data_IF_295530881002
#
_entry.id   IF_295530881002
#
_cell.length_a   1.000
_cell.length_b   1.000
_cell.length_c   1.000
_cell.angle_alpha   90.00
_cell.angle_beta   90.00
_cell.angle_gamma   90.00
#
_symmetry.space_group_name_H-M   'P 1'
#
loop_
_entity.id
_entity.type
_entity.pdbx_description
1 polymer ?
#
# COMPACT_ATOMS: atom_id res chain seq x y z
N UNK A 1 -74.21 35.31 8.62
CA UNK A 1 -73.69 36.89 8.78
C UNK A 1 -72.74 37.47 9.63
N UNK A 2 -71.39 37.41 9.62
CA UNK A 2 -70.71 37.81 8.66
C UNK A 2 -69.33 37.72 8.59
N UNK A 3 -68.54 37.61 7.51
CA UNK A 3 -67.26 36.60 6.83
C UNK A 3 -66.13 37.86 7.76
N UNK A 4 -64.99 37.42 8.01
CA UNK A 4 -63.77 38.16 6.98
C UNK A 4 -62.37 37.53 7.64
N UNK A 5 -61.82 36.86 6.72
CA UNK A 5 -60.53 36.71 6.05
C UNK A 5 -59.58 36.95 7.12
N UNK A 6 -58.63 36.01 7.81
CA UNK A 6 -57.10 36.28 8.05
C UNK A 6 -56.74 35.22 7.19
N UNK A 7 -55.37 36.06 6.66
CA UNK A 7 -54.63 35.36 5.67
C UNK A 7 -52.79 34.11 6.14
N UNK A 8 -53.29 33.75 5.11
CA UNK A 8 -52.04 32.78 5.00
C UNK A 8 -51.03 32.86 5.49
N UNK A 9 -49.71 32.14 5.76
CA UNK A 9 -48.35 32.20 5.91
C UNK A 9 -47.59 30.55 5.09
N UNK A 10 -47.73 30.72 3.88
CA UNK A 10 -47.01 29.77 3.83
C UNK A 10 -45.23 29.71 4.00
N UNK A 11 -44.66 28.54 4.26
CA UNK A 11 -43.11 28.85 4.06
C UNK A 11 -42.86 27.38 4.02
N UNK A 12 -43.33 26.44 3.38
CA UNK A 12 -42.45 25.19 2.76
C UNK A 12 -41.39 25.51 1.83
N UNK A 13 -39.78 24.83 2.54
CA UNK A 13 -38.58 24.78 2.27
C UNK A 13 -38.95 23.49 1.37
N UNK A 14 -38.88 23.91 0.15
CA UNK A 14 -39.10 22.55 -1.04
C UNK A 14 -37.61 22.19 -0.76
N UNK A 15 -37.86 20.69 -0.20
CA UNK A 15 -37.03 19.79 0.40
C UNK A 15 -36.27 19.24 -0.87
N UNK A 16 -35.36 19.06 -1.33
CA UNK A 16 -35.54 17.65 -2.58
C UNK A 16 -34.68 16.48 -1.67
N UNK A 17 -35.36 15.81 -1.51
CA UNK A 17 -35.04 14.63 -1.12
C UNK A 17 -34.60 13.76 -2.13
N UNK A 18 -33.42 13.61 -1.88
CA UNK A 18 -32.31 12.81 -2.68
C UNK A 18 -32.14 11.44 -2.12
N UNK A 19 -32.38 10.32 -3.25
CA UNK A 19 -32.27 8.72 -3.02
C UNK A 19 -30.67 8.18 -2.75
N UNK A 20 -30.19 7.38 -1.78
CA UNK A 20 -29.23 7.10 -1.26
C UNK A 20 -28.89 5.69 -2.84
N UNK A 21 -28.06 5.80 -3.58
CA UNK A 21 -27.96 4.11 -4.20
C UNK A 21 -27.79 2.88 -3.53
N UNK A 22 -26.88 3.15 -2.18
CA UNK A 22 -26.91 1.82 -1.35
C UNK A 22 -27.90 1.62 -0.47
N UNK A 23 -28.23 2.65 0.91
CA UNK A 23 -29.45 1.96 1.43
C UNK A 23 -30.96 1.99 0.97
N UNK A 24 -30.90 3.11 -0.61
CA UNK A 24 -32.28 3.24 -0.85
C UNK A 24 -33.31 4.42 -0.06
N UNK A 25 -32.55 4.81 1.19
CA UNK A 25 -33.33 5.45 2.21
C UNK A 25 -33.27 7.45 1.56
N UNK A 26 -34.11 7.99 1.98
CA UNK A 26 -34.15 9.64 1.58
C UNK A 26 -33.22 10.48 2.04
N UNK A 27 -32.42 11.44 1.65
CA UNK A 27 -31.87 12.57 2.50
C UNK A 27 -31.44 13.89 1.89
N UNK A 28 -31.78 14.46 2.80
CA UNK A 28 -31.34 16.14 2.16
C UNK A 28 -29.97 16.43 1.10
N UNK A 29 -30.04 17.26 0.59
CA UNK A 29 -28.80 17.74 -0.46
C UNK A 29 -27.91 17.78 0.01
N UNK A 30 -27.43 18.29 1.62
CA UNK A 30 -26.56 18.45 2.52
C UNK A 30 -26.12 17.01 3.18
N UNK A 31 -26.52 16.02 2.48
CA UNK A 31 -26.47 14.89 3.76
C UNK A 31 -26.02 13.90 2.47
N UNK A 32 -25.93 14.37 1.38
CA UNK A 32 -25.34 13.10 0.40
C UNK A 32 -24.21 13.64 -0.87
N UNK A 33 -23.37 12.86 -1.01
CA UNK A 33 -22.79 13.07 -2.16
C UNK A 33 -22.65 12.31 -3.59
N UNK A 34 -22.40 13.14 -4.24
CA UNK A 34 -22.33 12.63 -5.37
C UNK A 34 -21.46 12.45 -5.86
N UNK A 35 -20.70 10.99 -6.71
CA UNK A 35 -19.90 10.67 -6.97
C UNK A 35 -19.53 10.73 -8.55
N UNK A 36 -18.35 10.92 -9.51
CA UNK A 36 -18.11 10.84 -10.44
C UNK A 36 -19.01 9.89 -11.95
N UNK A 37 -19.63 8.85 -11.40
CA UNK A 37 -20.31 8.23 -11.88
C UNK A 37 -22.22 8.72 -11.98
N UNK A 38 -22.33 9.94 -11.24
CA UNK A 38 -23.07 10.33 -10.65
C UNK A 38 -24.54 9.86 -9.89
N UNK A 39 -24.15 9.08 -8.88
CA UNK A 39 -24.76 7.82 -8.13
C UNK A 39 -24.36 8.99 -7.06
N UNK A 40 -25.31 8.70 -6.08
CA UNK A 40 -25.70 9.74 -5.12
C UNK A 40 -25.45 8.60 -3.50
N UNK A 41 -24.70 8.97 -2.79
CA UNK A 41 -24.60 8.33 -1.27
C UNK A 41 -25.01 9.12 -0.14
N UNK A 42 -25.60 8.59 0.74
CA UNK A 42 -25.52 9.29 2.21
C UNK A 42 -24.44 9.47 2.21
N UNK A 43 -24.53 9.93 3.38
CA UNK A 43 -22.75 10.64 3.90
C UNK A 43 -22.37 8.89 4.98
N UNK A 44 -23.19 8.68 5.73
CA UNK A 44 -22.98 6.67 6.06
C UNK A 44 -22.83 6.23 5.33
N UNK A 45 -23.30 5.76 4.02
CA UNK A 45 -23.05 4.97 3.00
C UNK A 45 -21.51 5.14 2.60
N UNK A 46 -21.00 6.68 2.64
CA UNK A 46 -19.86 6.74 1.41
C UNK A 46 -19.01 6.80 2.75
N UNK A 47 -19.18 6.68 3.75
CA UNK A 47 -18.26 6.91 4.76
C UNK A 47 -17.77 5.47 4.85
N UNK A 48 -18.96 4.85 5.02
CA UNK A 48 -18.72 2.88 5.30
C UNK A 48 -18.34 2.39 3.70
N UNK A 49 -17.97 3.01 2.64
CA UNK A 49 -17.77 2.23 1.58
C UNK A 49 -15.89 2.40 1.71
N UNK A 50 -15.49 4.04 1.98
CA UNK A 50 -14.30 4.08 2.36
C UNK A 50 -13.48 2.76 3.14
N UNK A 51 -14.20 3.29 4.48
CA UNK A 51 -13.86 2.34 5.90
C UNK A 51 -13.46 0.86 5.22
N UNK A 52 -14.54 0.12 4.45
CA UNK A 52 -14.30 -1.20 3.72
C UNK A 52 -13.25 -1.41 3.11
N UNK A 53 -13.44 -0.25 1.70
CA UNK A 53 -11.83 -0.57 1.61
C UNK A 53 -10.77 -0.20 2.04
N UNK A 54 -10.12 0.13 3.18
CA UNK A 54 -9.17 0.02 3.75
C UNK A 54 -8.85 -1.45 3.98
N UNK A 55 -9.77 -2.47 4.53
CA UNK A 55 -9.46 -3.70 5.30
C UNK A 55 -9.70 -4.87 4.51
N UNK A 56 -10.03 -4.88 2.83
CA UNK A 56 -10.67 -5.72 1.81
C UNK A 56 -9.06 -4.69 0.83
N UNK A 57 -8.43 -5.34 0.19
CA UNK A 57 -8.02 -5.41 -1.00
C UNK A 57 -8.63 -5.22 -2.19
N UNK A 58 -9.43 -5.90 -2.24
CA UNK A 58 -10.20 -6.22 -3.22
C UNK A 58 -11.10 -5.16 -3.73
N UNK A 59 -10.94 -4.12 -2.48
CA UNK A 59 -12.11 -2.94 -2.52
C UNK A 59 -11.26 -2.16 -2.42
N UNK A 60 -10.13 -2.14 -2.94
CA UNK A 60 -9.33 -0.75 -2.77
C UNK A 60 -8.92 -0.38 -4.43
N UNK A 61 -8.71 0.07 -4.32
CA UNK A 61 -9.50 1.56 -4.55
C UNK A 61 -11.00 1.90 -4.17
N UNK A 62 -11.91 2.97 -3.50
CA UNK A 62 -13.13 2.50 -3.56
C UNK A 62 -13.43 2.74 -4.84
N UNK A 63 -14.57 2.41 -5.22
CA UNK A 63 -15.10 2.44 -6.54
C UNK A 63 -16.69 2.53 -6.87
N UNK A 64 -17.18 3.35 -7.42
CA UNK A 64 -18.47 2.57 -8.25
C UNK A 64 -18.49 2.56 -9.53
N UNK A 65 -19.07 2.02 -10.16
CA UNK A 65 -19.48 1.98 -11.45
C UNK A 65 -18.06 1.33 -12.37
N UNK A 66 -16.90 1.24 -11.69
CA UNK A 66 -15.63 0.65 -12.15
C UNK A 66 -14.74 2.00 -12.01
N UNK A 67 -15.46 3.28 -11.97
CA UNK A 67 -14.59 4.41 -11.54
C UNK A 67 -14.10 4.36 -10.59
N UNK A 68 -13.20 4.82 -9.65
CA UNK A 68 -12.23 5.64 -8.75
C UNK A 68 -13.64 6.63 -7.79
N UNK A 69 -13.53 6.63 -6.75
CA UNK A 69 -14.22 7.27 -5.54
C UNK A 69 -13.11 8.01 -4.80
N UNK A 70 -12.78 9.64 -5.44
CA UNK A 70 -11.37 10.04 -4.86
C UNK A 70 -11.88 10.60 -3.49
N UNK A 71 -10.80 10.07 -2.48
CA UNK A 71 -10.51 10.64 -0.92
C UNK A 71 -11.48 11.91 -0.63
N UNK A 72 -11.07 12.75 -1.43
CA UNK A 72 -11.88 14.58 -1.25
C UNK A 72 -13.37 14.08 -1.06
N UNK A 73 -14.47 13.03 -1.64
CA UNK A 73 -15.81 13.21 -1.49
C UNK A 73 -15.92 12.67 -0.20
N UNK A 74 -15.10 12.49 0.75
CA UNK A 74 -15.25 11.75 1.91
C UNK A 74 -14.54 12.05 3.19
N UNK A 75 -13.70 13.15 2.63
CA UNK A 75 -12.79 13.52 3.80
C UNK A 75 -13.06 13.85 5.19
N UNK A 76 -13.92 14.68 4.53
CA UNK A 76 -14.69 15.45 5.88
C UNK A 76 -15.82 14.41 7.04
N UNK A 77 -16.05 13.38 6.35
CA UNK A 77 -16.42 12.11 6.92
C UNK A 77 -15.60 11.20 8.10
N UNK A 78 -14.32 11.13 7.42
CA UNK A 78 -13.78 10.31 8.15
C UNK A 78 -12.63 11.00 9.00
N UNK A 79 -11.90 10.23 10.04
CA UNK A 79 -11.49 11.08 11.46
C UNK A 79 -9.85 10.71 10.74
N UNK A 80 -8.91 11.50 11.07
CA UNK A 80 -7.40 12.00 10.71
C UNK A 80 -6.53 10.34 10.32
N UNK A 81 -6.74 9.21 11.53
CA UNK A 81 -6.29 8.11 11.61
C UNK A 81 -6.79 7.09 10.23
N UNK A 82 -8.51 7.45 9.94
CA UNK A 82 -8.37 7.04 8.66
C UNK A 82 -8.45 7.18 7.24
N UNK A 83 -7.97 8.55 7.15
CA UNK A 83 -7.43 9.55 6.45
C UNK A 83 -5.51 8.90 6.02
N UNK A 84 -4.76 9.18 7.25
CA UNK A 84 -3.82 8.84 7.13
C UNK A 84 -3.22 7.17 6.41
N UNK A 85 -4.60 6.01 6.84
CA UNK A 85 -4.60 5.21 6.76
C UNK A 85 -5.26 4.74 5.04
N UNK A 86 -5.81 5.77 5.02
CA UNK A 86 -5.98 5.78 3.03
C UNK A 86 -5.00 5.52 2.28
N UNK A 87 -4.51 6.87 3.03
CA UNK A 87 -2.84 7.18 2.14
C UNK A 87 -1.66 6.31 2.12
N UNK A 88 -1.89 5.68 3.25
CA UNK A 88 -0.67 4.25 3.20
C UNK A 88 -1.13 3.29 2.14
N UNK A 89 -2.31 2.97 2.27
CA UNK A 89 -3.20 2.23 1.17
C UNK A 89 -3.29 2.25 -0.02
N UNK A 90 -2.98 3.59 -0.30
CA UNK A 90 -2.61 4.38 -1.89
C UNK A 90 -1.38 4.18 -1.72
N UNK A 91 -0.77 4.69 -1.33
CA UNK A 91 0.75 4.44 -1.67
C UNK A 91 1.51 2.39 -2.12
N UNK A 92 0.78 1.81 -0.88
CA UNK A 92 0.74 0.73 -0.67
C UNK A 92 0.57 0.12 -2.65
N UNK A 93 -0.87 0.66 -3.07
CA UNK A 93 -1.90 0.14 -4.48
C UNK A 93 -0.88 0.51 -5.06
N UNK A 94 -0.52 1.81 -4.94
CA UNK A 94 0.05 2.19 -6.87
C UNK A 94 1.78 1.82 -6.59
N UNK A 95 2.47 1.29 -6.14
CA UNK A 95 3.57 0.93 -5.45
C UNK A 95 3.52 -0.10 -6.38
N UNK A 96 4.44 -0.04 -7.57
CA UNK A 96 4.21 -1.01 -8.48
C UNK A 96 5.65 -2.61 -8.37
N UNK A 97 6.42 -2.50 -7.56
CA UNK A 97 7.32 -3.63 -6.37
C UNK A 97 7.02 -3.15 -5.33
N UNK A 98 6.24 -3.86 -4.62
CA UNK A 98 5.94 -3.55 -3.28
C UNK A 98 6.64 -4.97 -2.18
N UNK A 99 6.97 -4.35 -1.53
CA UNK A 99 8.03 -5.11 -0.26
C UNK A 99 7.75 -4.82 1.37
N UNK A 100 7.12 -5.74 1.84
CA UNK A 100 6.50 -6.21 3.04
C UNK A 100 7.71 -6.75 3.89
N UNK A 101 7.56 -6.78 4.73
CA UNK A 101 8.03 -7.28 6.27
C UNK A 101 7.81 -8.43 5.84
N UNK A 102 9.44 -9.01 5.83
CA UNK A 102 9.91 -10.54 6.22
C UNK A 102 9.93 -10.90 7.76
N UNK A 103 8.85 -10.59 8.73
CA UNK A 103 9.03 -10.93 9.76
C UNK A 103 7.72 -11.37 9.48
N UNK A 104 7.37 -12.81 9.79
CA UNK A 104 5.55 -13.48 9.29
C UNK A 104 4.79 -12.79 10.64
N UNK A 105 5.38 -12.28 11.77
CA UNK A 105 4.57 -11.64 12.50
C UNK A 105 3.57 -10.62 12.66
N UNK A 106 4.41 -10.10 11.28
CA UNK A 106 4.57 -8.56 11.40
C UNK A 106 3.70 -8.29 9.45
N UNK A 107 4.40 -8.52 8.65
CA UNK A 107 3.84 -8.94 7.09
C UNK A 107 3.61 -6.65 6.99
N UNK A 108 4.32 -5.89 7.58
CA UNK A 108 3.72 -4.94 6.89
C UNK A 108 4.43 -4.30 5.75
N UNK A 109 3.44 -3.28 4.87
CA UNK A 109 4.45 -2.98 4.05
C UNK A 109 5.54 -2.26 4.07
N UNK A 110 6.32 -1.87 3.52
CA UNK A 110 7.70 -1.30 3.85
C UNK A 110 7.52 -0.03 2.68
N UNK A 111 7.21 1.25 3.05
CA UNK A 111 7.08 2.64 1.43
C UNK A 111 8.43 2.29 1.25
N UNK A 112 8.60 2.59 -0.23
CA UNK A 112 9.77 2.90 -0.76
C UNK A 112 11.17 4.01 -0.49
N UNK A 113 10.93 4.87 0.54
CA UNK A 113 11.67 5.63 1.39
C UNK A 113 12.17 5.04 1.89
N UNK A 114 12.00 3.74 2.47
CA UNK A 114 12.71 3.26 3.51
C UNK A 114 13.53 2.02 2.77
N UNK A 115 13.68 2.22 2.11
CA UNK A 115 14.33 1.10 1.03
C UNK A 115 15.69 1.56 0.98
N UNK A 116 16.45 0.64 1.03
CA UNK A 116 18.24 1.43 0.73
C UNK A 116 19.21 0.31 -0.12
N UNK A 117 19.22 -0.08 -1.14
CA UNK A 117 19.56 -0.80 -1.75
C UNK A 117 19.12 -1.56 -1.65
N UNK A 118 19.29 -3.18 -1.12
CA UNK A 118 18.89 -4.40 -0.63
C UNK A 118 18.23 -4.67 0.59
N UNK A 119 18.49 -3.53 1.17
CA UNK A 119 17.56 -3.46 3.11
C UNK A 119 16.60 -2.22 2.82
N UNK A 120 15.47 -3.10 2.91
CA UNK A 120 14.10 -2.35 3.77
C UNK A 120 14.22 -2.45 5.09
N UNK A 121 13.46 -0.81 6.01
CA UNK A 121 13.39 -1.26 7.20
C UNK A 121 11.97 -1.34 7.46
N UNK A 122 11.70 -1.95 8.08
CA UNK A 122 10.07 -1.92 8.79
C UNK A 122 9.86 -0.82 9.85
N UNK A 123 8.71 -0.18 10.06
CA UNK A 123 8.81 0.83 10.73
C UNK A 123 7.95 0.53 12.12
N UNK A 124 7.09 -0.58 11.67
CA UNK A 124 6.15 -1.32 12.65
C UNK A 124 6.94 -2.27 13.93
N UNK A 125 7.99 -2.81 13.43
CA UNK A 125 8.48 -4.05 14.38
C UNK A 125 10.39 -3.80 14.09
N UNK A 126 10.45 -2.75 13.05
CA UNK A 126 11.93 -2.55 13.22
C UNK A 126 13.25 -3.43 12.91
N UNK A 127 12.52 -4.23 12.23
CA UNK A 127 13.29 -5.73 11.54
C UNK A 127 14.00 -5.24 10.02
N UNK A 128 15.07 -5.26 9.66
CA UNK A 128 15.35 -5.71 8.00
C UNK A 128 15.25 -6.52 7.56
N UNK A 129 14.29 -6.29 6.20
CA UNK A 129 13.87 -7.25 5.15
C UNK A 129 14.94 -6.88 3.70
N UNK A 130 14.81 -8.52 2.98
CA UNK A 130 15.78 -8.70 2.22
C UNK A 130 14.80 -7.73 1.19
N UNK A 131 15.30 -6.83 0.23
CA UNK A 131 13.96 -6.09 -0.74
C UNK A 131 14.41 -7.31 -2.07
N UNK A 132 14.93 -8.06 -2.00
CA UNK A 132 15.08 -9.44 -3.52
C UNK A 132 13.59 -10.41 -3.02
N UNK A 133 14.38 -11.09 -1.90
CA UNK A 133 13.67 -11.96 -2.02
C UNK A 133 12.51 -11.91 -0.28
N UNK A 134 12.30 -10.55 -0.13
CA UNK A 134 10.96 -10.58 1.50
C UNK A 134 11.70 -11.23 2.38
N UNK A 135 12.74 -11.88 2.73
CA UNK A 135 12.81 -12.56 4.11
C UNK A 135 13.28 -11.45 4.74
N UNK A 136 13.61 -11.96 5.94
CA UNK A 136 14.31 -11.13 7.22
C UNK A 136 16.14 -11.01 6.47
N UNK A 137 16.02 -9.81 6.82
CA UNK A 137 17.97 -9.80 6.06
C UNK A 137 18.83 -9.98 6.20
N UNK A 138 20.08 -10.70 5.22
CA UNK A 138 20.94 -11.40 5.73
C UNK A 138 22.12 -11.12 5.44
N UNK A 139 22.86 -10.52 6.64
CA UNK A 139 23.98 -9.46 6.80
C UNK A 139 25.54 -10.52 6.45
N UNK A 140 25.39 -11.18 6.56
CA UNK A 140 27.09 -12.30 6.50
C UNK A 140 26.72 -12.93 4.64
N UNK A 141 25.59 -13.00 4.30
CA UNK A 141 25.44 -14.03 3.29
C UNK A 141 24.47 -13.20 2.02
N UNK A 142 25.00 -13.69 0.99
CA UNK A 142 24.29 -13.03 -0.44
C UNK A 142 22.94 -13.34 0.06
N UNK A 143 22.09 -12.67 -0.79
CA UNK A 143 20.54 -13.29 -1.28
C UNK A 143 20.81 -14.68 -2.32
N UNK A 144 19.99 -15.64 -1.63
CA UNK A 144 19.82 -16.49 -3.07
C UNK A 144 19.25 -16.35 -3.90
N UNK A 145 18.69 -15.30 -4.17
CA UNK A 145 17.81 -15.10 -4.74
C UNK A 145 17.81 -13.53 -5.52
N UNK A 146 19.22 -13.43 -5.75
CA UNK A 146 19.41 -12.26 -6.28
C UNK A 146 19.94 -12.63 -7.55
N UNK A 147 19.31 -11.66 -8.85
CA UNK A 147 19.56 -12.86 -9.65
C UNK A 147 21.04 -12.04 -10.71
N UNK A 148 21.67 -11.12 -10.13
CA UNK A 148 22.73 -10.64 -10.70
C UNK A 148 23.72 -11.67 -10.14
N UNK A 149 23.48 -12.16 -8.80
CA UNK A 149 24.80 -12.95 -7.56
C UNK A 149 24.29 -13.77 -8.57
N UNK A 150 23.13 -14.87 -8.39
CA UNK A 150 23.13 -16.01 -9.78
C UNK A 150 23.78 -16.42 -11.02
N UNK A 151 23.68 -15.18 -11.26
CA UNK A 151 24.50 -15.08 -12.79
C UNK A 151 25.89 -15.05 -12.79
N UNK A 152 26.22 -14.28 -12.20
CA UNK A 152 27.95 -14.02 -11.20
C UNK A 152 28.53 -15.59 -11.09
N UNK A 153 27.35 -16.29 -10.08
CA UNK A 153 27.77 -17.52 -9.85
C UNK A 153 28.18 -18.49 -10.83
N UNK A 154 27.40 -18.30 -11.78
CA UNK A 154 27.43 -19.30 -13.16
C UNK A 154 27.83 -19.10 -14.22
N UNK A 155 28.21 -17.87 -14.13
CA UNK A 155 29.37 -17.72 -14.87
C UNK A 155 30.88 -18.02 -14.48
N UNK A 156 31.00 -17.79 -12.65
CA UNK A 156 32.28 -18.16 -12.69
C UNK A 156 32.59 -19.88 -12.63
N UNK A 157 31.32 -20.70 -12.35
CA UNK A 157 30.78 -22.00 -12.98
C UNK A 157 31.36 -22.34 -13.94
N UNK A 158 31.01 -21.88 -15.06
CA UNK A 158 31.41 -21.91 -16.48
C UNK A 158 33.31 -22.23 -16.40
N UNK A 159 33.47 -20.64 -16.42
CA UNK A 159 34.92 -20.60 -16.25
C UNK A 159 35.60 -21.22 -15.38
N UNK A 160 35.62 -21.93 -14.20
CA UNK A 160 36.45 -22.77 -13.35
C UNK A 160 36.82 -21.89 -12.19
N UNK A 161 36.21 -20.63 -12.12
CA UNK A 161 36.65 -19.97 -11.18
C UNK A 161 35.81 -20.08 -10.19
N UNK A 162 36.56 -19.57 -9.01
CA UNK A 162 36.10 -20.44 -7.01
C UNK A 162 35.80 -19.13 -6.24
N UNK A 163 35.26 -19.44 -5.73
CA UNK A 163 34.41 -17.91 -4.52
C UNK A 163 35.41 -18.74 -3.39
N UNK A 164 35.56 -16.94 -3.16
CA UNK A 164 36.54 -16.96 -1.83
C UNK A 164 35.97 -17.54 -0.58
N UNK A 165 35.87 -18.33 0.42
CA UNK A 165 35.47 -18.56 1.38
C UNK A 165 35.49 -17.70 2.59
N UNK A 166 36.17 -16.51 2.53
CA UNK A 166 36.36 -15.18 3.55
C UNK A 166 35.04 -13.99 2.91
N UNK A 167 35.71 -13.49 1.73
CA UNK A 167 35.34 -12.44 1.27
C UNK A 167 34.19 -12.55 0.39
N UNK A 168 33.84 -13.88 0.04
CA UNK A 168 33.02 -14.11 -0.97
C UNK A 168 33.12 -13.93 -2.71
N UNK A 169 34.04 -12.82 -2.79
CA UNK A 169 34.80 -12.67 -4.51
C UNK A 169 34.98 -14.29 -4.75
N UNK A 170 33.95 -14.07 -6.46
CA UNK A 170 34.50 -14.81 -7.52
C UNK A 170 36.31 -14.48 -7.48
N UNK A 171 37.48 -15.29 -7.80
CA UNK A 171 38.39 -15.61 -8.32
C UNK A 171 38.97 -16.41 -9.35
N UNK A 172 40.01 -16.17 -10.03
CA UNK A 172 40.05 -16.93 -11.04
C UNK A 172 41.60 -17.55 -10.94
N UNK A 173 42.07 -18.95 -10.87
CA UNK A 173 43.24 -19.22 -10.38
C UNK A 173 43.94 -19.08 -11.64
N UNK A 174 45.19 -17.98 -11.68
CA UNK A 174 46.41 -18.24 -12.83
C UNK A 174 47.58 -19.61 -13.08
N UNK A 175 47.42 -20.11 -11.46
CA UNK A 175 48.32 -21.24 -11.82
C UNK A 175 48.29 -21.96 -10.22
N UNK A 176 48.74 -23.19 -10.14
CA UNK A 176 48.96 -24.01 -9.40
C UNK A 176 48.43 -23.80 -7.75
N UNK A 177 48.39 -24.86 -7.06
CA UNK A 177 47.50 -25.92 -5.86
C UNK A 177 46.58 -25.07 -5.03
N UNK A 178 45.78 -25.66 -4.80
CA UNK A 178 44.33 -26.01 -4.31
C UNK A 178 44.77 -24.94 -2.99
N UNK A 179 45.69 -24.69 -2.32
CA UNK A 179 45.77 -24.05 -1.33
C UNK A 179 45.44 -22.39 -0.87
N UNK A 180 44.32 -22.19 -0.06
CA UNK A 180 43.57 -20.81 0.38
C UNK A 180 44.53 -20.83 1.45
N UNK A 181 45.43 -20.05 1.73
CA UNK A 181 45.20 -19.30 2.87
C UNK A 181 44.85 -18.22 2.87
N UNK A 182 44.36 -17.78 4.41
CA UNK A 182 44.07 -16.57 4.95
C UNK A 182 45.16 -16.05 5.28
N UNK A 183 45.31 -14.50 4.49
CA UNK A 183 46.02 -13.45 4.77
C UNK A 183 45.79 -12.52 6.35
N UNK A 184 46.35 -12.87 7.40
CA UNK A 184 45.71 -11.38 8.25
C UNK A 184 46.02 -10.46 8.42
N UNK A 185 45.39 -9.61 8.20
CA UNK A 185 45.85 -7.78 8.13
C UNK A 185 45.97 -7.34 9.55
N UNK A 186 46.87 -6.96 9.32
CA UNK A 186 47.57 -6.06 10.66
C UNK A 186 46.90 -4.77 11.31
#
# INVERSE_FOLDING_TARGET
>A
MTDNHGQQTSGGRNTTNIKCCVCLDQFQRSEVTRVGCDHEYCHACIKQLFIKSLHDESLFPPKCCGQEIRLALAEDLLNEDEIQTFHHREIEHTTAHRVYCGNPACGAFIRPELIRGDRARCTGCLNLTCAQCMNLFHFDADCPEDPAIQATLALAEQEGWRRCYSCKAVVQLSRGCNHMRYANIE
#
